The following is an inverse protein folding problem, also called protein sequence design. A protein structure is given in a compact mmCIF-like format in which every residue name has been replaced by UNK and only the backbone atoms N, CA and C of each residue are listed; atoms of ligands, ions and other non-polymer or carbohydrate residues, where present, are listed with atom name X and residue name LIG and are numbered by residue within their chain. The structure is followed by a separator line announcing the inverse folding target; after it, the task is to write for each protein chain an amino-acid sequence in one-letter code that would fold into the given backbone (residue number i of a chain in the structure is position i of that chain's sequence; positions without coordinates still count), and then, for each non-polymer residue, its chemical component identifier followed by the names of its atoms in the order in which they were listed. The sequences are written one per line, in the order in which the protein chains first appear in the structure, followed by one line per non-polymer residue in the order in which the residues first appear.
data_IF_794120178695
#
_entry.id   IF_794120178695
#
_cell.length_a   1.000
_cell.length_b   1.000
_cell.length_c   1.000
_cell.angle_alpha   90.00
_cell.angle_beta   90.00
_cell.angle_gamma   90.00
#
_symmetry.space_group_name_H-M   'P 1'
#
loop_
_entity.id
_entity.type
_entity.pdbx_description
1 polymer ?
#
# COMPACT_ATOMS: atom_id res chain seq x y z
N UNK A 1 -9.31 -13.39 -9.17
CA UNK A 1 -9.88 -11.96 -8.96
C UNK A 1 -9.70 -11.42 -7.73
N UNK A 2 -10.77 -12.25 -6.55
CA UNK A 2 -10.06 -11.65 -5.38
C UNK A 2 -9.98 -13.01 -4.82
N UNK A 3 -8.98 -13.60 -5.15
CA UNK A 3 -8.14 -14.92 -4.40
C UNK A 3 -7.87 -14.46 -2.63
N UNK A 4 -7.87 -15.14 -1.91
CA UNK A 4 -7.25 -14.69 -0.26
C UNK A 4 -5.94 -13.81 -0.90
N UNK A 5 -4.51 -14.83 -1.41
CA UNK A 5 -3.83 -14.37 -1.81
C UNK A 5 -3.61 -12.94 -2.00
N UNK A 6 -4.37 -12.49 -2.86
CA UNK A 6 -4.39 -11.25 -3.69
C UNK A 6 -4.75 -10.32 -2.22
N UNK A 7 -6.00 -10.61 -1.86
CA UNK A 7 -6.61 -9.56 -0.80
C UNK A 7 -5.41 -9.42 0.36
N UNK A 8 -4.65 -10.45 0.58
CA UNK A 8 -3.89 -10.24 1.81
C UNK A 8 -2.42 -9.18 1.08
N UNK A 9 -2.61 -9.43 0.40
CA UNK A 9 -1.25 -8.69 -0.69
C UNK A 9 -1.50 -7.24 -1.43
N UNK A 10 -2.73 -6.57 -1.39
CA UNK A 10 -3.17 -5.69 -1.32
C UNK A 10 -3.63 -5.17 0.18
N UNK A 11 -3.63 -5.85 1.17
CA UNK A 11 -3.95 -5.26 2.40
C UNK A 11 -2.21 -4.81 2.90
N UNK A 12 -1.46 -5.83 2.65
CA UNK A 12 0.03 -5.42 2.92
C UNK A 12 0.24 -4.37 2.30
N UNK A 13 0.28 -4.33 0.76
CA UNK A 13 0.35 -2.84 0.38
C UNK A 13 -0.13 -1.62 1.09
N UNK A 14 -1.83 -1.78 1.44
CA UNK A 14 -2.01 -0.47 1.92
C UNK A 14 -1.90 -0.28 3.12
N UNK A 15 -1.41 -1.33 3.63
CA UNK A 15 -0.86 -1.13 5.23
C UNK A 15 0.37 -0.40 5.50
N UNK A 16 1.08 -0.52 4.38
CA UNK A 16 3.04 -0.26 4.19
C UNK A 16 2.19 1.51 3.58
N UNK A 17 1.58 1.50 2.52
CA UNK A 17 1.25 2.99 2.08
C UNK A 17 0.84 3.66 3.13
N UNK A 18 -0.04 2.81 3.91
CA UNK A 18 -0.59 4.00 5.13
C UNK A 18 0.71 4.18 6.39
N UNK A 19 1.43 3.28 6.69
CA UNK A 19 2.91 3.69 7.36
C UNK A 19 3.08 4.97 7.18
N UNK A 20 3.55 4.58 5.51
CA UNK A 20 5.07 5.22 4.80
C UNK A 20 4.19 6.79 4.66
N UNK A 21 3.48 6.71 3.83
CA UNK A 21 2.52 8.12 4.01
C UNK A 21 2.48 8.74 5.66
N UNK A 22 1.96 8.33 6.69
CA UNK A 22 1.84 8.81 7.72
C UNK A 22 3.21 9.66 8.03
N UNK A 23 3.86 8.35 8.15
CA UNK A 23 5.24 9.01 8.59
C UNK A 23 6.28 10.13 7.67
N UNK A 24 5.98 10.30 6.47
CA UNK A 24 6.55 10.94 5.61
C UNK A 24 5.71 12.06 5.57
N UNK A 25 4.11 12.74 6.11
CA UNK A 25 3.36 13.80 6.61
C UNK A 25 3.59 14.14 8.05
N UNK A 26 4.54 13.43 8.86
CA UNK A 26 4.62 13.30 10.95
C UNK A 26 6.09 14.04 10.48
N UNK A 27 7.09 13.87 9.60
CA UNK A 27 8.12 14.31 9.25
C UNK A 27 8.28 15.87 8.43
N UNK A 28 6.81 15.96 7.84
CA UNK A 28 7.20 16.89 7.15
C UNK A 28 6.99 18.38 7.71
N UNK A 29 8.05 19.11 8.09
CA UNK A 29 8.34 20.58 8.60
C UNK A 29 7.76 20.61 10.24
N UNK A 30 8.00 19.57 11.14
CA UNK A 30 7.92 19.75 12.63
C UNK A 30 8.71 18.59 13.30
N UNK A 31 9.54 19.00 14.34
CA UNK A 31 10.32 18.12 14.89
C UNK A 31 9.28 17.62 16.44
N UNK A 32 8.67 18.09 16.45
CA UNK A 32 7.61 17.87 17.78
C UNK A 32 6.47 16.97 17.63
N UNK A 33 5.77 15.96 18.71
CA UNK A 33 4.97 15.01 18.13
C UNK A 33 3.95 15.73 18.19
N UNK A 34 3.91 16.94 19.36
CA UNK A 34 2.46 17.80 19.96
C UNK A 34 2.13 18.55 18.43
N UNK A 35 3.35 19.47 17.97
CA UNK A 35 2.94 20.25 16.57
C UNK A 35 2.58 19.62 15.37
N UNK A 36 2.70 18.06 15.42
CA UNK A 36 1.91 17.72 14.27
C UNK A 36 0.44 17.93 14.16
N UNK A 37 -0.31 18.18 13.19
CA UNK A 37 -1.45 18.18 12.52
C UNK A 37 -1.80 16.65 12.23
N UNK A 38 -2.43 16.52 14.18
CA UNK A 38 -2.60 15.01 13.42
C UNK A 38 -3.92 14.52 12.62
N UNK A 39 -4.48 15.67 12.44
CA UNK A 39 -6.09 15.63 11.56
C UNK A 39 -5.46 15.49 9.79
N UNK A 40 -4.56 16.75 9.39
CA UNK A 40 -4.36 16.75 8.48
C UNK A 40 -3.16 14.94 7.99
N UNK A 41 -2.52 15.04 8.86
CA UNK A 41 -1.81 13.68 8.91
C UNK A 41 -2.52 12.63 8.31
N UNK A 42 -3.60 12.22 9.26
CA UNK A 42 -4.65 10.74 9.25
C UNK A 42 -5.54 11.21 7.64
N UNK A 43 -5.85 12.57 6.94
CA UNK A 43 -6.17 12.77 5.64
C UNK A 43 -5.22 12.86 4.51
N UNK A 44 -3.92 13.02 5.04
CA UNK A 44 -2.93 12.70 3.71
C UNK A 44 -2.79 10.97 3.83
N UNK A 45 -2.62 10.39 5.00
CA UNK A 45 -2.00 8.87 4.60
C UNK A 45 -3.53 8.11 4.30
N UNK A 46 -4.89 8.46 4.63
CA UNK A 46 -6.07 8.09 4.27
C UNK A 46 -6.01 7.95 2.75
N UNK A 47 -5.77 8.91 2.26
CA UNK A 47 -6.04 9.30 0.40
C UNK A 47 -5.15 8.25 -0.19
N UNK A 48 -3.45 8.61 0.52
CA UNK A 48 -2.44 7.71 -0.07
C UNK A 48 -2.91 5.87 0.12
N UNK A 49 -3.69 5.50 1.11
CA UNK A 49 -3.95 4.44 1.10
C UNK A 49 -5.07 3.82 0.43
N UNK A 50 -6.02 4.69 0.39
CA UNK A 50 -6.93 4.75 -0.70
C UNK A 50 -6.74 4.48 -2.13
N UNK A 51 -5.68 5.44 -2.71
CA UNK A 51 -4.89 5.24 -4.06
C UNK A 51 -4.47 4.26 -4.22
N UNK A 52 -3.88 3.78 -3.23
CA UNK A 52 -3.09 1.71 -2.91
C UNK A 52 -3.86 0.68 -3.24
N UNK A 53 -5.01 1.01 -2.55
CA UNK A 53 -6.34 -0.45 -2.91
C UNK A 53 -6.29 -0.20 -4.34
N UNK A 54 -7.23 1.33 -4.61
CA UNK A 54 -7.68 1.53 -6.14
C UNK A 54 -6.85 0.87 -7.32
N UNK A 55 -5.68 1.52 -7.03
CA UNK A 55 -4.47 0.96 -7.70
C UNK A 55 -4.30 -0.99 -7.95
N UNK A 56 -4.30 -1.22 -6.94
CA UNK A 56 -4.43 -3.21 -7.01
C UNK A 56 -5.44 -2.93 -7.67
N UNK A 57 -6.81 -2.92 -7.17
CA UNK A 57 -7.52 -3.16 -8.02
C UNK A 57 -7.99 -2.76 -9.42
N UNK A 58 -7.58 -1.68 -9.95
CA UNK A 58 -7.47 -1.68 -11.54
C UNK A 58 -5.96 -2.47 -12.26
N UNK A 59 -5.14 -2.80 -11.32
CA UNK A 59 -3.46 -3.75 -11.78
C UNK A 59 -4.50 -4.90 -11.69
N UNK A 60 -4.82 -5.41 -10.90
CA UNK A 60 -6.07 -6.78 -10.89
C UNK A 60 -6.34 -7.07 -12.00
N UNK A 61 -7.41 -6.45 -12.61
CA UNK A 61 -8.01 -6.33 -14.00
C UNK A 61 -7.25 -6.36 -15.26
N UNK A 62 -5.89 -5.43 -15.16
CA UNK A 62 -5.11 -5.31 -16.07
C UNK A 62 -3.50 -6.41 -16.09
N UNK A 63 -3.40 -7.51 -15.38
CA UNK A 63 -2.17 -8.35 -15.34
C UNK A 63 -2.67 -9.88 -14.69
N UNK A 64 -2.84 -10.78 -15.49
CA UNK A 64 -3.24 -11.96 -14.17
C UNK A 64 -1.60 -12.82 -14.88
N UNK A 65 -0.73 -11.56 -15.18
CA UNK A 65 0.70 -12.21 -14.97
C UNK A 65 1.52 -11.41 -14.13
N UNK A 66 1.50 -11.75 -12.91
CA UNK A 66 2.77 -11.43 -11.97
C UNK A 66 3.97 -11.80 -12.08
N UNK A 67 4.34 -11.41 -12.93
CA UNK A 67 5.93 -11.53 -13.37
C UNK A 67 6.69 -12.25 -11.96
N UNK A 68 6.48 -12.66 -11.03
CA UNK A 68 7.03 -13.31 -9.86
C UNK A 68 6.48 -14.87 -9.89
N UNK A 69 5.92 -15.38 -10.63
CA UNK A 69 5.90 -16.52 -11.05
C UNK A 69 6.32 -17.10 -11.75
N UNK A 70 7.80 -17.11 -11.78
CA UNK A 70 8.53 -18.03 -12.37
C UNK A 70 8.37 -19.07 -10.98
N UNK A 71 7.26 -20.00 -11.88
CA UNK A 71 7.41 -21.54 -11.58
C UNK A 71 8.85 -22.39 -11.56
N UNK A 72 9.95 -21.86 -10.94
CA UNK A 72 10.96 -22.66 -10.90
C UNK A 72 10.38 -24.53 -10.99
N UNK A 73 10.01 -24.97 -12.25
CA UNK A 73 10.32 -26.58 -12.43
C UNK A 73 11.42 -27.04 -12.30
N UNK A 74 11.40 -27.62 -10.85
CA UNK A 74 12.44 -28.46 -10.34
C UNK A 74 12.49 -29.52 -10.90
N UNK A 75 12.18 -29.92 -12.47
CA UNK A 75 12.44 -30.90 -13.08
C UNK A 75 14.08 -31.13 -12.57
N UNK A 76 13.53 -32.61 -12.07
CA UNK A 76 14.81 -33.68 -11.79
C UNK A 76 15.56 -33.44 -10.34
#
# INVERSE_FOLDING_TARGET
MFTKTFLKDTLERAVKTFAQSMAAVLTAGVTGVLDVDWMNALSVSLLATLVSVLTSVGSGYVGDDSASAVKLNKEE
#
